data_IF_546310796534
#
_entry.id   IF_546310796534
#
_cell.length_a   1.000
_cell.length_b   1.000
_cell.length_c   1.000
_cell.angle_alpha   90.00
_cell.angle_beta   90.00
_cell.angle_gamma   90.00
#
_symmetry.space_group_name_H-M   'P 1'
#
loop_
_entity.id
_entity.type
_entity.pdbx_description
1 polymer ?
#
# COMPACT_ATOMS: atom_id res chain seq x y z
N UNK A 1 -13.06 16.62 15.44
CA UNK A 1 -13.84 15.00 14.74
C UNK A 1 -13.60 15.76 13.30
N UNK A 2 -13.22 14.47 12.22
CA UNK A 2 -13.00 14.80 10.79
C UNK A 2 -14.49 13.75 10.47
N UNK A 3 -14.90 14.64 9.53
CA UNK A 3 -16.24 13.31 9.05
C UNK A 3 -16.26 13.96 7.28
N UNK A 4 -16.12 13.33 6.62
CA UNK A 4 -15.86 13.58 4.99
C UNK A 4 -17.37 13.00 4.57
N UNK A 5 -18.28 13.75 4.18
CA UNK A 5 -19.17 13.56 3.37
C UNK A 5 -19.64 13.68 1.59
N UNK A 6 -18.38 13.67 1.25
CA UNK A 6 -18.38 13.71 -0.15
C UNK A 6 -17.71 12.76 -0.86
N UNK A 7 -16.67 11.90 -0.08
CA UNK A 7 -15.78 10.74 -1.03
C UNK A 7 -15.37 9.69 0.11
N UNK A 8 -16.29 8.74 -0.11
CA UNK A 8 -15.93 7.80 0.86
C UNK A 8 -14.59 7.25 0.24
N UNK A 9 -13.09 7.73 1.07
CA UNK A 9 -12.00 7.13 1.37
C UNK A 9 -11.27 6.38 2.13
N UNK A 10 -11.83 4.93 2.80
CA UNK A 10 -11.10 5.07 3.83
C UNK A 10 -9.73 5.57 4.51
N UNK A 11 -9.66 5.54 5.37
CA UNK A 11 -8.69 6.12 7.04
C UNK A 11 -7.67 4.75 6.13
N UNK A 12 -6.48 5.73 6.14
CA UNK A 12 -5.08 5.09 5.84
C UNK A 12 -4.36 4.71 7.01
N UNK A 13 -4.38 3.45 7.32
CA UNK A 13 -2.78 3.47 8.79
C UNK A 13 -1.69 2.61 7.96
N UNK A 14 -0.64 3.88 7.64
CA UNK A 14 0.57 3.33 6.86
C UNK A 14 1.46 2.48 8.33
N UNK A 15 1.29 3.11 9.78
CA UNK A 15 1.99 1.82 10.46
C UNK A 15 1.64 0.63 10.23
N UNK A 16 0.68 0.19 10.51
CA UNK A 16 0.39 -1.53 10.58
C UNK A 16 -0.25 -1.61 9.19
N UNK A 17 -0.33 -0.86 8.47
CA UNK A 17 -0.86 -1.21 7.09
C UNK A 17 -1.88 -1.73 6.74
N UNK A 18 -3.12 -1.22 7.01
CA UNK A 18 -4.15 -1.56 7.14
C UNK A 18 -5.05 -0.02 6.65
N UNK A 19 -6.44 -0.56 6.15
CA UNK A 19 -7.45 0.53 5.06
C UNK A 19 -8.76 0.26 6.23
N UNK A 20 -9.38 1.75 6.69
CA UNK A 20 -10.19 1.52 7.89
C UNK A 20 -11.53 2.32 6.85
N UNK A 21 -12.57 1.59 6.52
CA UNK A 21 -13.58 1.87 5.92
C UNK A 21 -14.51 2.36 6.86
N UNK A 22 -14.56 3.42 7.22
CA UNK A 22 -15.46 3.82 8.78
C UNK A 22 -15.75 5.42 8.16
N UNK A 23 -17.09 5.97 9.06
CA UNK A 23 -17.51 7.58 8.71
C UNK A 23 -16.45 7.93 9.49
N UNK A 24 -16.18 7.72 10.65
CA UNK A 24 -15.43 8.88 12.12
C UNK A 24 -14.11 8.58 12.70
N UNK A 25 -13.58 9.32 12.38
CA UNK A 25 -12.56 9.42 13.58
C UNK A 25 -12.70 10.40 14.41
N UNK A 26 -12.29 9.87 16.05
CA UNK A 26 -12.83 10.45 17.15
C UNK A 26 -11.26 10.37 17.98
N UNK A 27 -10.67 11.65 18.21
CA UNK A 27 -9.39 11.91 19.09
C UNK A 27 -9.68 13.01 20.04
N UNK A 28 -10.12 12.45 20.98
CA UNK A 28 -9.67 13.48 22.56
C UNK A 28 -8.48 13.97 22.49
N UNK A 29 -8.14 15.12 22.94
CA UNK A 29 -6.68 15.54 22.50
C UNK A 29 -6.21 15.42 24.07
N UNK A 30 -6.57 15.21 25.00
CA UNK A 30 -5.91 14.65 25.85
C UNK A 30 -6.27 12.80 25.95
N UNK A 31 -6.17 11.97 25.67
CA UNK A 31 -6.50 11.13 25.35
C UNK A 31 -5.14 9.92 24.71
N UNK A 32 -4.74 9.36 25.39
CA UNK A 32 -3.72 8.57 24.28
C UNK A 32 -4.93 7.46 22.95
N UNK A 33 -6.01 7.99 22.91
CA UNK A 33 -6.82 6.87 22.58
C UNK A 33 -7.30 7.78 21.19
N UNK A 34 -7.34 6.96 19.92
CA UNK A 34 -8.00 7.49 18.60
C UNK A 34 -9.08 6.18 18.42
N UNK A 35 -10.27 6.83 18.27
CA UNK A 35 -11.61 5.76 18.18
C UNK A 35 -11.93 6.00 16.84
N UNK A 36 -12.43 4.63 16.13
CA UNK A 36 -12.75 4.91 14.87
C UNK A 36 -14.41 4.35 14.71
N UNK A 37 -15.22 5.08 14.00
CA UNK A 37 -16.40 4.56 14.24
C UNK A 37 -17.39 4.58 12.70
N UNK A 38 -18.08 3.92 12.87
CA UNK A 38 -19.40 4.02 11.64
C UNK A 38 -20.80 4.74 12.14
N UNK A 39 -21.12 5.99 11.66
CA UNK A 39 -21.99 6.64 12.06
C UNK A 39 -23.09 6.07 12.47
N UNK A 40 -24.05 6.30 13.24
CA UNK A 40 -25.49 5.71 13.49
C UNK A 40 -26.13 6.47 12.18
N UNK A 41 -25.89 7.30 11.51
CA UNK A 41 -26.89 8.10 10.63
C UNK A 41 -26.58 7.28 9.23
N UNK A 42 -26.13 6.59 8.85
CA UNK A 42 -26.16 6.00 7.83
C UNK A 42 -26.84 4.56 7.89
N UNK A 43 -27.53 4.02 9.09
CA UNK A 43 -27.69 2.65 9.66
C UNK A 43 -27.03 1.42 9.45
N UNK A 44 -26.17 1.96 8.80
CA UNK A 44 -24.86 0.95 8.31
C UNK A 44 -23.60 1.19 9.44
N UNK A 45 -23.89 -0.03 10.36
CA UNK A 45 -23.19 -0.22 11.78
C UNK A 45 -21.85 -0.86 11.75
N UNK A 46 -20.94 -1.17 10.14
CA UNK A 46 -20.53 -2.22 9.69
C UNK A 46 -19.30 -1.66 8.93
N UNK A 47 -18.56 -1.57 9.97
CA UNK A 47 -16.90 -1.07 9.20
C UNK A 47 -16.18 -2.31 8.88
N UNK A 48 -16.02 -2.02 7.74
CA UNK A 48 -14.34 -3.01 6.94
C UNK A 48 -13.11 -2.59 7.50
N UNK A 49 -12.17 -3.67 7.50
CA UNK A 49 -11.05 -3.60 7.97
C UNK A 49 -10.12 -4.63 7.14
N UNK A 50 -9.20 -3.65 6.34
CA UNK A 50 -8.55 -4.47 5.33
C UNK A 50 -7.24 -4.37 5.26
N UNK A 51 -6.26 -5.09 4.84
CA UNK A 51 -4.76 -5.25 4.37
C UNK A 51 -4.58 -4.38 3.49
N UNK A 52 -3.60 -3.25 3.82
CA UNK A 52 -3.47 -3.02 2.49
C UNK A 52 -2.47 -3.37 1.68
N UNK A 53 -1.28 -4.61 2.19
CA UNK A 53 -0.10 -5.05 1.70
C UNK A 53 -0.82 -6.14 1.09
N UNK A 54 -1.23 -6.75 0.16
CA UNK A 54 -1.69 -7.76 -0.17
C UNK A 54 -1.41 -7.78 -1.89
N UNK A 55 -1.67 -9.29 -2.85
CA UNK A 55 -1.64 -9.26 -4.12
C UNK A 55 -2.51 -9.21 -4.90
N UNK A 56 -2.63 -7.99 -6.03
CA UNK A 56 -3.67 -8.07 -7.08
C UNK A 56 -3.60 -8.71 -8.26
N UNK A 57 -4.11 -9.25 -8.70
CA UNK A 57 -3.74 -9.27 -10.16
C UNK A 57 -4.42 -8.39 -10.72
N UNK A 58 -5.15 -7.55 -10.67
CA UNK A 58 -5.81 -6.32 -11.46
C UNK A 58 -4.63 -4.83 -10.96
N UNK A 59 -3.67 -4.75 -9.48
CA UNK A 59 -2.65 -3.72 -9.55
C UNK A 59 -1.23 -4.26 -10.84
N UNK A 60 -1.69 -5.64 -10.52
CA UNK A 60 -0.20 -6.17 -11.48
C UNK A 60 -0.21 -5.99 -12.94
N UNK A 61 -1.43 -6.05 -13.44
CA UNK A 61 -1.75 -6.18 -14.60
C UNK A 61 -1.86 -4.17 -15.83
N UNK A 62 -2.29 -4.01 -13.94
CA UNK A 62 -2.32 -2.20 -14.72
C UNK A 62 -0.82 -1.62 -14.34
N UNK A 63 0.39 -2.42 -13.64
CA UNK A 63 1.24 -1.68 -13.96
C UNK A 63 2.12 -2.47 -15.08
N UNK A 64 1.61 -3.57 -15.32
CA UNK A 64 1.89 -3.51 -16.70
C UNK A 64 1.59 -2.82 -18.09
N UNK A 65 0.51 -2.50 -18.03
CA UNK A 65 0.10 -1.73 -19.25
C UNK A 65 -0.26 -2.48 -20.49
N UNK A 66 0.74 -1.69 -21.68
CA UNK A 66 1.11 -2.05 -22.81
C UNK A 66 2.23 -2.93 -23.13
N UNK A 67 2.98 -2.62 -21.92
CA UNK A 67 4.55 -3.48 -21.65
C UNK A 67 4.66 -4.74 -22.44
N UNK A 68 5.49 -5.06 -22.86
CA UNK A 68 5.49 -6.39 -23.00
C UNK A 68 6.03 -7.58 -21.54
N UNK A 69 7.12 -6.83 -21.20
CA UNK A 69 7.45 -7.31 -19.78
C UNK A 69 6.75 -6.47 -18.48
N UNK A 70 6.06 -7.49 -17.79
CA UNK A 70 5.60 -6.15 -16.65
C UNK A 70 7.10 -5.62 -15.48
N UNK A 71 6.74 -4.08 -15.50
CA UNK A 71 7.96 -2.88 -14.74
C UNK A 71 8.08 -4.14 -13.35
N UNK A 72 7.66 -4.85 -12.75
CA UNK A 72 8.21 -5.18 -11.52
C UNK A 72 9.28 -6.12 -11.80
N UNK A 73 9.25 -7.23 -12.98
CA UNK A 73 9.62 -8.37 -13.18
C UNK A 73 11.08 -8.00 -13.72
N UNK A 74 10.74 -6.52 -14.68
CA UNK A 74 11.92 -6.26 -15.61
C UNK A 74 13.28 -5.62 -14.13
N UNK A 75 12.44 -5.03 -13.07
CA UNK A 75 13.38 -4.81 -12.05
C UNK A 75 14.14 -5.59 -11.35
N UNK A 76 13.30 -6.79 -11.25
CA UNK A 76 13.72 -7.76 -10.47
C UNK A 76 14.95 -8.67 -11.27
N UNK A 77 14.84 -8.77 -12.46
CA UNK A 77 15.47 -8.99 -13.57
C UNK A 77 16.95 -8.75 -13.53
N UNK A 78 16.49 -7.27 -13.51
CA UNK A 78 18.30 -6.15 -13.28
C UNK A 78 19.04 -6.31 -12.23
N UNK A 79 18.00 -6.36 -10.99
CA UNK A 79 18.56 -6.67 -9.76
C UNK A 79 19.31 -7.87 -9.28
N UNK A 80 18.92 -8.84 -10.29
CA UNK A 80 19.21 -10.54 -10.04
C UNK A 80 20.79 -10.26 -11.23
N UNK A 81 20.74 -9.62 -12.37
CA UNK A 81 21.78 -10.18 -13.20
C UNK A 81 23.04 -8.66 -12.42
N UNK A 82 22.74 -7.54 -11.68
CA UNK A 82 23.52 -6.71 -11.07
C UNK A 82 24.16 -7.29 -10.23
N UNK A 83 23.27 -7.96 -9.01
CA UNK A 83 23.17 -8.91 -8.02
C UNK A 83 23.09 -7.65 -6.76
N UNK A 84 22.37 -7.12 -6.66
CA UNK A 84 22.19 -5.83 -6.08
C UNK A 84 21.02 -5.07 -6.17
N UNK A 85 20.48 -4.63 -4.79
CA UNK A 85 19.08 -4.26 -4.83
C UNK A 85 18.46 -2.69 -5.27
N UNK A 86 19.77 -2.10 -5.18
CA UNK A 86 20.28 -0.72 -5.97
C UNK A 86 20.62 -0.14 -6.73
N UNK A 87 20.12 0.66 -8.08
CA UNK A 87 20.97 0.58 -9.32
C UNK A 87 20.97 1.86 -9.69
N UNK A 88 20.83 2.35 -10.99
CA UNK A 88 20.74 3.72 -11.41
C UNK A 88 20.00 3.64 -12.80
N UNK A 89 19.03 4.31 -12.95
CA UNK A 89 18.04 4.31 -13.87
C UNK A 89 19.04 4.49 -15.51
N UNK A 90 19.85 4.53 -15.06
CA UNK A 90 21.18 4.49 -16.57
C UNK A 90 21.20 3.16 -16.56
N UNK A 91 21.22 1.68 -15.32
CA UNK A 91 21.95 0.26 -15.41
C UNK A 91 20.19 0.17 -16.26
N UNK A 92 19.27 0.64 -15.23
CA UNK A 92 18.20 -0.27 -16.06
C UNK A 92 17.76 0.04 -17.10
N UNK A 93 17.75 1.21 -17.34
CA UNK A 93 17.60 1.69 -19.18
C UNK A 93 18.70 0.56 -20.48
N UNK A 94 19.72 0.71 -19.60
CA UNK A 94 20.35 0.00 -20.18
C UNK A 94 20.31 -1.98 -20.74
N UNK A 95 19.29 -2.37 -19.23
CA UNK A 95 19.06 -3.43 -18.81
C UNK A 95 17.86 -3.99 -20.27
N UNK A 96 17.22 -2.94 -20.43
CA UNK A 96 15.77 -3.10 -20.52
C UNK A 96 15.49 -2.75 -22.26
N UNK A 97 16.70 -1.72 -22.64
CA UNK A 97 16.47 -1.18 -23.42
C UNK A 97 15.50 0.01 -23.98
N UNK A 98 15.48 0.93 -23.11
CA UNK A 98 14.29 1.83 -23.13
C UNK A 98 14.82 3.07 -22.52
N UNK A 99 14.04 4.10 -23.02
CA UNK A 99 14.85 5.54 -22.91
C UNK A 99 14.76 5.40 -21.55
N UNK A 100 15.86 6.59 -20.83
CA UNK A 100 15.74 6.98 -18.98
C UNK A 100 14.59 7.58 -18.57
N UNK A 101 14.37 8.19 -19.16
CA UNK A 101 13.34 9.51 -19.31
C UNK A 101 11.90 8.52 -19.06
N UNK A 102 11.66 7.80 -20.05
CA UNK A 102 10.27 7.02 -19.78
C UNK A 102 10.05 5.77 -18.44
N UNK A 103 11.62 5.51 -18.15
CA UNK A 103 11.80 4.77 -17.20
C UNK A 103 11.97 5.59 -15.61
N UNK A 104 12.02 6.54 -15.49
CA UNK A 104 12.28 7.50 -14.66
C UNK A 104 10.91 7.82 -14.39
N UNK A 105 9.59 7.76 -15.04
CA UNK A 105 8.30 8.46 -14.83
C UNK A 105 7.68 6.87 -14.52
N UNK A 106 8.01 5.57 -15.04
CA UNK A 106 7.34 4.41 -14.25
C UNK A 106 8.00 4.00 -12.93
N UNK A 107 9.21 4.33 -12.70
CA UNK A 107 9.76 4.25 -11.34
C UNK A 107 9.11 4.94 -10.24
N UNK A 108 9.01 6.27 -10.78
CA UNK A 108 7.92 7.48 -9.74
C UNK A 108 6.90 7.08 -9.45
N UNK A 109 6.30 6.46 -10.02
CA UNK A 109 4.77 5.93 -9.89
C UNK A 109 4.90 4.65 -9.43
N UNK A 110 5.70 3.68 -9.33
CA UNK A 110 6.28 2.78 -8.73
C UNK A 110 6.66 2.95 -7.25
N UNK A 111 7.04 3.89 -7.10
CA UNK A 111 7.54 4.57 -5.74
C UNK A 111 6.45 5.07 -5.13
N UNK A 112 5.10 5.24 -5.77
CA UNK A 112 3.80 6.36 -4.67
C UNK A 112 3.67 4.78 -4.54
N UNK A 113 3.68 3.61 -5.05
CA UNK A 113 2.67 2.69 -4.87
C UNK A 113 3.65 1.55 -3.90
N UNK A 114 4.44 2.07 -3.14
CA UNK A 114 5.43 1.19 -1.92
C UNK A 114 6.45 0.14 -3.04
N UNK A 115 6.57 0.10 -3.97
CA UNK A 115 7.48 -1.18 -4.58
C UNK A 115 9.04 -0.92 -4.44
N UNK A 116 9.21 0.47 -5.23
CA UNK A 116 10.87 1.09 -4.96
C UNK A 116 10.99 1.66 -3.79
N UNK A 117 12.02 2.62 -3.67
CA UNK A 117 12.74 4.19 -2.99
C UNK A 117 13.14 4.35 -4.48
N UNK A 118 13.18 5.68 -4.83
CA UNK A 118 13.53 6.58 -5.75
C UNK A 118 14.34 7.56 -5.54
N UNK A 119 15.63 7.91 -5.43
CA UNK A 119 16.14 8.71 -5.31
C UNK A 119 16.45 9.55 -6.30
N UNK A 120 16.20 10.74 -6.14
CA UNK A 120 16.15 11.87 -7.28
C UNK A 120 17.57 12.30 -7.59
N UNK A 121 18.01 12.69 -6.61
CA UNK A 121 19.60 13.28 -6.55
C UNK A 121 20.09 12.37 -7.72
N UNK A 122 20.25 10.55 -7.34
CA UNK A 122 21.29 10.15 -7.56
C UNK A 122 20.67 9.38 -8.80
N UNK A 123 19.82 9.55 -9.17
CA UNK A 123 18.98 8.80 -10.20
C UNK A 123 18.90 7.17 -9.79
N UNK A 124 18.85 6.99 -8.29
CA UNK A 124 19.09 5.85 -7.73
C UNK A 124 17.73 4.84 -7.90
N UNK A 125 17.71 3.70 -7.77
CA UNK A 125 16.24 2.97 -7.48
C UNK A 125 16.84 1.86 -6.33
N UNK A 126 16.11 1.85 -5.32
CA UNK A 126 16.17 0.63 -4.18
C UNK A 126 14.99 -0.18 -4.87
N UNK A 127 14.78 -1.35 -4.79
CA UNK A 127 14.03 -2.00 -4.65
C UNK A 127 13.16 -2.33 -3.15
N UNK A 128 12.20 -2.47 -3.13
CA UNK A 128 11.49 -2.98 -1.94
C UNK A 128 10.39 -4.05 -1.74
N UNK A 129 10.99 -4.38 -0.37
CA UNK A 129 10.36 -6.07 -0.10
C UNK A 129 9.12 -6.33 -0.58
N UNK A 130 7.97 -4.96 -1.12
CA UNK A 130 6.98 -5.57 -1.72
C UNK A 130 6.57 -6.05 -2.94
N UNK A 131 7.90 -5.49 -3.55
CA UNK A 131 8.12 -5.67 -5.15
C UNK A 131 8.41 -7.47 -5.22
N UNK A 132 9.33 -7.95 -4.32
CA UNK A 132 9.60 -8.74 -4.20
C UNK A 132 8.41 -10.15 -3.80
N UNK A 133 7.69 -9.64 -3.10
CA UNK A 133 6.56 -10.55 -2.77
C UNK A 133 5.46 -10.67 -3.61
N UNK A 134 5.45 -9.49 -4.70
CA UNK A 134 4.29 -9.16 -5.26
C UNK A 134 4.94 -10.31 -6.72
N UNK A 135 5.84 -10.92 -6.71
CA UNK A 135 6.36 -11.10 -7.83
C UNK A 135 6.69 -12.81 -7.76
N UNK A 136 6.65 -12.76 -6.35
CA UNK A 136 6.34 -14.21 -5.61
C UNK A 136 5.14 -14.35 -5.75
N UNK A 137 4.21 -13.80 -4.88
CA UNK A 137 2.61 -14.46 -5.51
C UNK A 137 2.28 -14.53 -6.59
N UNK A 138 2.73 -14.00 -7.72
CA UNK A 138 1.93 -13.93 -8.90
C UNK A 138 2.05 -14.90 -9.91
N UNK A 139 3.92 -16.24 -9.29
CA UNK A 139 3.72 -16.99 -10.02
C UNK A 139 3.82 -18.10 -8.82
N UNK A 140 2.88 -18.05 -7.65
CA UNK A 140 2.97 -19.11 -6.69
C UNK A 140 3.45 -19.18 -5.67
N UNK A 141 4.36 -18.51 -6.01
CA UNK A 141 5.37 -19.40 -5.07
C UNK A 141 5.42 -18.61 -3.51
N UNK A 142 4.25 -17.76 -3.15
CA UNK A 142 4.26 -17.30 -2.04
C UNK A 142 2.68 -16.84 -2.19
N UNK A 143 2.24 -17.03 -0.96
CA UNK A 143 0.66 -16.41 -0.83
C UNK A 143 0.93 -15.37 -0.03
N UNK A 144 -0.15 -14.42 -0.36
CA UNK A 144 0.11 -12.74 -0.40
C UNK A 144 -1.53 -12.43 0.00
N UNK A 145 -2.16 -12.69 0.12
CA UNK A 145 -3.60 -12.21 0.36
C UNK A 145 -3.78 -11.17 1.39
N UNK A 146 -5.46 -11.12 0.62
CA UNK A 146 -5.92 -10.16 1.50
C UNK A 146 -6.31 -10.69 2.84
N UNK A 147 -6.19 -10.09 3.64
CA UNK A 147 -7.12 -10.32 5.08
C UNK A 147 -8.06 -8.96 5.20
N UNK A 148 -9.42 -9.33 5.35
CA UNK A 148 -10.43 -8.72 5.23
C UNK A 148 -11.54 -9.14 6.48
N UNK A 149 -11.71 -8.05 7.44
CA UNK A 149 -12.86 -8.93 8.45
C UNK A 149 -13.82 -7.37 8.44
N UNK A 150 -14.65 -7.57 9.41
CA UNK A 150 -15.76 -6.60 9.46
C UNK A 150 -15.84 -6.47 10.93
N UNK A 151 -16.55 -5.28 11.35
CA UNK A 151 -16.09 -5.01 12.61
C UNK A 151 -17.94 -4.22 13.08
N UNK A 152 -18.26 -5.02 13.52
CA UNK A 152 -20.16 -5.01 14.13
C UNK A 152 -20.16 -4.40 15.56
N UNK A 153 -19.67 -3.20 16.23
CA UNK A 153 -19.88 -3.14 17.44
C UNK A 153 -21.23 -2.50 17.55
N UNK A 154 -21.47 -2.47 19.05
CA UNK A 154 -22.80 -2.51 19.76
C UNK A 154 -23.18 -0.72 19.50
N UNK A 155 -24.06 -0.28 19.50
CA UNK A 155 -24.42 1.23 19.26
C UNK A 155 -23.36 2.12 19.92
N UNK A 156 -23.08 1.77 21.16
CA UNK A 156 -22.24 2.44 22.18
C UNK A 156 -20.75 2.04 22.33
N UNK A 157 -20.20 1.44 21.11
CA UNK A 157 -18.70 1.45 21.34
C UNK A 157 -18.26 1.25 20.03
N UNK A 158 -16.83 1.92 19.99
CA UNK A 158 -16.16 2.18 18.52
C UNK A 158 -15.82 0.90 17.81
N UNK A 159 -15.67 1.07 16.22
CA UNK A 159 -15.48 -0.08 15.74
C UNK A 159 -13.70 -0.98 15.93
N UNK A 160 -13.07 0.41 15.42
CA UNK A 160 -11.60 0.13 16.25
C UNK A 160 -11.41 1.09 17.11
N UNK A 161 -9.96 0.22 18.08
CA UNK A 161 -9.26 1.99 19.45
C UNK A 161 -7.50 1.88 18.67
N UNK A 162 -6.97 2.77 18.20
CA UNK A 162 -5.83 2.54 18.11
C UNK A 162 -5.29 3.36 19.89
N UNK A 163 -4.08 3.21 20.61
CA UNK A 163 -3.60 3.33 21.55
C UNK A 163 -2.38 4.39 20.48
N UNK A 164 -2.45 5.76 20.25
CA UNK A 164 -1.25 6.18 19.67
C UNK A 164 0.32 6.38 20.31
N UNK A 165 -0.10 5.97 21.87
CA UNK A 165 1.26 6.33 22.51
C UNK A 165 2.04 5.09 22.00
N UNK A 166 1.40 3.52 22.45
CA UNK A 166 1.89 2.29 22.34
C UNK A 166 1.86 1.80 20.79
N UNK A 167 1.32 1.92 19.65
CA UNK A 167 0.79 2.11 18.44
C UNK A 167 -0.18 0.29 18.60
N UNK A 168 -0.89 0.43 19.63
CA UNK A 168 -1.46 -0.80 19.65
C UNK A 168 -2.99 -0.64 18.86
N UNK A 169 -2.82 -1.23 18.28
CA UNK A 169 -5.11 -1.74 17.46
C UNK A 169 -5.59 -2.41 18.03
N UNK A 170 -6.89 -2.28 18.60
CA UNK A 170 -7.72 -2.93 18.60
C UNK A 170 -9.04 -3.28 17.91
N UNK A 171 -9.75 -3.98 17.62
CA UNK A 171 -10.71 -4.25 16.58
C UNK A 171 -12.08 -5.22 17.58
#
# INVERSE_FOLDING_TARGET
>A
RISEQSLHLPFKDSYHQILFDMEEIFWPLDSNYLEMRMSSRSGLFRATIESMNFFSDNIYDKIQGMDEINPLNGLLKCSLLLKKNTFTIADYAGFIKKSADQLRKQVILLSYDDFVDFNETRDEVTLKQRLFDYTKARVGKQDYDNIRFFSLPGKAKPNAVMDVRNYNLRI
#
